data_IF_171908204983
#
_entry.id   IF_171908204983
#
_cell.length_a   1.000
_cell.length_b   1.000
_cell.length_c   1.000
_cell.angle_alpha   90.00
_cell.angle_beta   90.00
_cell.angle_gamma   90.00
#
_symmetry.space_group_name_H-M   'P 1'
#
loop_
_entity.id
_entity.type
_entity.pdbx_description
1 polymer ?
#
# COMPACT_ATOMS: atom_id res chain seq x y z
N UNK A 1 -19.40 7.93 20.76
CA UNK A 1 -18.22 7.34 20.26
C UNK A 1 -18.55 7.35 18.85
N UNK A 2 -17.79 8.04 17.81
CA UNK A 2 -17.66 7.32 16.65
C UNK A 2 -16.32 6.96 16.16
N UNK A 3 -15.92 5.71 15.15
CA UNK A 3 -15.01 5.30 14.47
C UNK A 3 -15.06 5.29 12.80
N UNK A 4 -13.73 5.50 12.79
CA UNK A 4 -13.95 5.40 11.44
C UNK A 4 -12.65 4.31 10.70
N UNK A 5 -12.86 3.28 10.24
CA UNK A 5 -12.06 2.16 9.70
C UNK A 5 -11.50 2.35 8.25
N UNK A 6 -10.29 2.26 8.35
CA UNK A 6 -10.24 2.23 6.90
C UNK A 6 -9.35 0.64 6.54
N UNK A 7 -9.89 -0.18 5.37
CA UNK A 7 -9.27 -1.46 5.25
C UNK A 7 -8.19 -1.41 4.32
N UNK A 8 -6.85 -1.30 5.20
CA UNK A 8 -5.86 -1.07 3.91
C UNK A 8 -5.63 -2.17 2.93
N UNK A 9 -5.71 -2.19 1.71
CA UNK A 9 -5.65 -3.45 1.47
C UNK A 9 -5.20 -2.49 -0.54
N UNK A 10 -5.45 -1.24 -0.95
CA UNK A 10 -5.22 -0.79 -2.16
C UNK A 10 -3.69 -0.01 -1.97
N UNK A 11 -3.50 -0.02 -3.00
CA UNK A 11 -1.88 0.63 -3.09
C UNK A 11 -1.93 1.83 -4.42
N UNK A 12 -2.68 1.84 -5.34
CA UNK A 12 -2.67 3.07 -6.09
C UNK A 12 -3.93 3.52 -6.08
N UNK A 13 -5.26 3.09 -5.56
CA UNK A 13 -6.57 3.69 -6.03
C UNK A 13 -6.52 3.46 -3.73
N UNK A 14 -7.88 4.70 -2.99
CA UNK A 14 -8.42 4.77 -2.35
C UNK A 14 -8.64 3.86 -2.07
N UNK A 15 -8.13 3.41 -0.25
CA UNK A 15 -8.71 2.46 0.28
C UNK A 15 -10.14 2.89 1.21
N UNK A 16 -11.07 1.50 1.11
CA UNK A 16 -12.56 1.88 1.55
C UNK A 16 -12.76 2.08 2.81
N UNK A 17 -12.98 2.71 3.27
CA UNK A 17 -13.92 2.76 4.70
C UNK A 17 -15.42 2.92 5.30
N UNK A 18 -14.87 2.22 6.33
CA UNK A 18 -16.46 2.44 7.24
C UNK A 18 -16.76 2.85 8.44
N UNK A 19 -17.48 3.74 8.81
CA UNK A 19 -18.23 4.39 9.53
C UNK A 19 -18.81 3.86 11.08
N UNK A 20 -18.91 3.40 12.24
CA UNK A 20 -18.80 2.67 12.97
C UNK A 20 -19.51 4.00 14.23
N UNK A 21 -21.16 3.61 14.98
CA UNK A 21 -21.52 4.64 15.83
C UNK A 21 -22.06 4.08 16.83
N UNK A 22 -22.15 4.48 17.83
CA UNK A 22 -22.69 4.56 19.40
C UNK A 22 -22.09 3.00 19.92
N UNK A 23 -23.41 1.70 19.74
CA UNK A 23 -23.48 0.44 20.52
C UNK A 23 -22.02 0.09 19.55
N UNK A 24 -22.27 -0.03 18.25
CA UNK A 24 -21.34 -0.68 17.36
C UNK A 24 -19.65 -0.22 17.34
N UNK A 25 -19.75 1.03 17.64
CA UNK A 25 -18.00 1.57 18.07
C UNK A 25 -17.59 0.82 19.03
N UNK A 26 -18.79 0.93 20.46
CA UNK A 26 -17.85 0.24 21.81
C UNK A 26 -17.85 -1.37 21.83
N UNK A 27 -18.36 -1.82 20.99
CA UNK A 27 -18.87 -3.15 20.93
C UNK A 27 -17.11 -3.82 19.75
N UNK A 28 -17.06 -2.97 18.86
CA UNK A 28 -15.85 -2.78 18.35
C UNK A 28 -14.21 -2.66 19.03
N UNK A 29 -14.19 -1.68 20.06
CA UNK A 29 -13.37 -1.52 20.50
C UNK A 29 -13.01 -2.32 21.20
N UNK A 30 -14.15 -3.20 22.38
CA UNK A 30 -13.98 -4.08 23.48
C UNK A 30 -13.25 -5.48 22.75
N UNK A 31 -13.68 -5.95 21.62
CA UNK A 31 -13.36 -7.25 20.89
C UNK A 31 -11.54 -6.60 20.48
N UNK A 32 -11.04 -5.47 20.24
CA UNK A 32 -9.91 -4.92 20.42
C UNK A 32 -9.16 -4.86 21.26
N UNK A 33 -9.51 -4.67 22.46
CA UNK A 33 -9.03 -4.23 23.90
C UNK A 33 -7.41 -5.32 24.24
N UNK A 34 -6.28 -4.65 24.27
CA UNK A 34 -5.05 -5.14 24.28
C UNK A 34 -4.94 -5.92 25.26
N UNK A 35 -4.32 -7.22 24.89
CA UNK A 35 -4.55 -8.56 25.91
C UNK A 35 -3.39 -8.56 26.55
N UNK A 36 -2.13 -8.84 25.16
CA UNK A 36 -0.61 -8.96 25.87
C UNK A 36 0.49 -8.22 24.74
N UNK A 37 1.33 -7.60 25.95
CA UNK A 37 2.39 -6.91 24.95
C UNK A 37 3.14 -8.07 24.53
N UNK A 38 3.15 -7.44 23.04
CA UNK A 38 4.40 -8.46 22.05
C UNK A 38 5.94 -7.80 22.52
N UNK A 39 6.73 -8.82 22.46
CA UNK A 39 8.50 -8.44 22.51
C UNK A 39 8.44 -7.47 21.33
N UNK A 40 9.10 -6.40 21.32
CA UNK A 40 9.51 -5.26 20.24
C UNK A 40 10.41 -6.30 19.11
N UNK A 41 10.26 -6.33 17.83
CA UNK A 41 10.58 -7.34 16.91
C UNK A 41 9.81 -8.59 16.82
N UNK A 42 9.22 -9.12 17.42
CA UNK A 42 8.38 -10.28 17.78
C UNK A 42 7.55 -10.17 16.60
N UNK A 43 7.14 -9.40 16.00
CA UNK A 43 6.21 -9.14 14.58
C UNK A 43 6.60 -8.25 13.63
N UNK A 44 6.47 -8.36 12.35
CA UNK A 44 7.20 -7.04 11.30
C UNK A 44 5.30 -6.75 11.18
N UNK A 45 5.73 -5.41 10.95
CA UNK A 45 5.19 -4.45 10.60
C UNK A 45 4.16 -5.00 9.16
N UNK A 46 2.72 -5.23 8.99
CA UNK A 46 2.26 -5.77 7.42
C UNK A 46 3.03 -4.59 6.38
N UNK A 47 3.06 -3.07 7.19
CA UNK A 47 2.94 -1.59 6.17
C UNK A 47 3.83 -2.08 4.48
N UNK A 48 4.60 -2.61 4.81
CA UNK A 48 5.45 -2.91 3.72
C UNK A 48 5.22 -3.88 2.62
N UNK A 49 3.30 -4.78 2.80
CA UNK A 49 2.81 -5.45 1.65
C UNK A 49 1.96 -4.98 0.86
N UNK A 50 1.97 -5.51 -0.27
CA UNK A 50 0.84 -5.31 -1.31
C UNK A 50 -0.40 -6.53 -1.01
N UNK A 51 -1.33 -5.84 -0.87
CA UNK A 51 -2.60 -6.75 -0.62
C UNK A 51 -3.44 -6.32 0.75
N UNK A 52 -3.51 -6.78 1.75
CA UNK A 52 -4.50 -6.87 2.80
C UNK A 52 -3.07 -6.44 4.18
N UNK A 53 -3.00 -5.12 4.92
CA UNK A 53 -2.32 -4.88 5.39
C UNK A 53 -2.78 -4.28 7.02
N UNK A 54 -4.10 -5.03 7.30
CA UNK A 54 -4.50 -4.43 8.70
C UNK A 54 -5.98 -3.58 8.38
N UNK A 55 -6.39 -3.24 9.21
CA UNK A 55 -7.92 -2.30 9.69
C UNK A 55 -7.12 -0.85 10.61
N UNK A 56 -6.91 0.70 9.57
CA UNK A 56 -6.52 1.55 10.25
C UNK A 56 -7.81 1.80 11.31
N UNK A 57 -7.87 2.09 12.35
CA UNK A 57 -8.74 2.63 13.38
C UNK A 57 -8.38 4.02 13.70
N UNK A 58 -9.69 4.98 13.22
CA UNK A 58 -9.58 6.33 13.61
C UNK A 58 -10.35 6.52 15.25
N UNK A 59 -10.28 6.91 16.23
CA UNK A 59 -11.50 7.58 17.04
C UNK A 59 -11.99 9.17 16.77
N UNK A 60 -13.22 9.11 16.01
CA UNK A 60 -13.06 10.46 15.46
C UNK A 60 -13.84 11.31 16.95
N UNK A 61 -14.75 10.46 17.66
CA UNK A 61 -15.14 11.23 18.41
C UNK A 61 -15.83 10.65 19.74
N UNK A 62 -15.65 11.21 20.89
CA UNK A 62 -16.08 10.44 21.95
C UNK A 62 -14.57 9.23 22.52
N UNK A 63 -13.21 9.55 21.73
CA UNK A 63 -11.99 8.84 22.10
C UNK A 63 -12.17 7.90 23.25
N UNK A 64 -12.14 6.69 23.50
CA UNK A 64 -11.58 6.16 24.55
C UNK A 64 -10.51 6.36 24.90
N UNK A 65 -9.75 6.03 25.89
CA UNK A 65 -8.53 6.85 26.80
C UNK A 65 -7.29 5.02 26.99
N UNK A 66 -8.08 4.21 26.72
CA UNK A 66 -7.32 2.88 26.40
C UNK A 66 -6.73 2.65 25.28
N UNK A 67 -7.06 2.92 24.18
CA UNK A 67 -6.80 2.69 22.81
C UNK A 67 -5.84 4.32 22.43
N UNK A 68 -4.90 3.85 21.66
CA UNK A 68 -4.60 5.58 20.47
C UNK A 68 -5.69 5.85 19.81
N UNK A 69 -5.50 7.31 19.43
CA UNK A 69 -6.24 7.81 18.57
C UNK A 69 -6.44 7.15 17.26
N UNK A 70 -5.49 6.61 16.91
CA UNK A 70 -5.23 6.37 15.73
C UNK A 70 -4.18 5.00 15.79
N UNK A 71 -4.50 3.93 15.21
CA UNK A 71 -3.90 2.54 15.22
C UNK A 71 -4.40 1.42 14.10
N UNK A 72 -3.32 0.33 14.29
CA UNK A 72 -3.63 -0.69 13.15
C UNK A 72 -3.89 -1.64 13.82
N UNK A 73 -5.12 -2.89 13.40
CA UNK A 73 -4.69 -4.26 13.55
C UNK A 73 -5.00 -5.05 12.74
N UNK A 74 -4.18 -5.79 12.62
CA UNK A 74 -3.40 -6.55 11.71
C UNK A 74 -3.29 -8.21 12.17
N UNK A 75 -4.18 -9.22 11.66
CA UNK A 75 -3.56 -10.34 11.80
C UNK A 75 -3.42 -10.95 13.80
N UNK A 76 -4.03 -9.97 14.14
CA UNK A 76 -5.06 -10.36 15.71
C UNK A 76 -3.59 -9.83 16.24
N UNK A 77 -3.59 -8.34 15.85
CA UNK A 77 -2.23 -7.90 17.20
C UNK A 77 -2.91 -6.24 16.93
N UNK A 78 -2.77 -5.08 17.95
CA UNK A 78 -2.72 -4.10 17.62
C UNK A 78 -1.21 -3.15 17.04
N UNK A 79 -1.13 -2.71 16.42
CA UNK A 79 0.47 -1.63 15.81
C UNK A 79 0.11 0.10 16.49
N UNK A 80 0.87 0.50 17.40
CA UNK A 80 1.07 1.94 17.69
C UNK A 80 2.15 1.94 17.42
N UNK A 81 2.41 3.74 17.85
CA UNK A 81 3.79 4.00 17.86
C UNK A 81 4.96 3.70 18.74
N UNK A 82 4.82 2.52 19.70
CA UNK A 82 5.27 2.43 20.54
C UNK A 82 5.77 1.15 20.83
N UNK A 83 4.61 0.57 20.76
CA UNK A 83 4.21 -1.06 20.94
C UNK A 83 3.08 -2.24 20.07
N UNK A 84 3.56 -3.05 19.98
CA UNK A 84 2.91 -4.11 19.60
C UNK A 84 1.85 -4.95 20.59
N UNK A 85 0.52 -5.05 20.63
CA UNK A 85 0.26 -5.69 21.26
C UNK A 85 -1.07 -6.65 20.66
N UNK A 86 -1.37 -7.84 21.66
CA UNK A 86 -2.43 -8.68 21.22
C UNK A 86 -3.57 -8.43 21.62
N UNK A 87 -4.50 -8.50 20.62
CA UNK A 87 -6.21 -8.07 20.79
C UNK A 87 -6.35 -9.25 21.51
N UNK A 88 -7.68 -8.90 22.14
CA UNK A 88 -8.61 -9.49 23.16
C UNK A 88 -9.64 -10.54 22.13
N UNK A 89 -9.66 -9.94 21.15
CA UNK A 89 -10.73 -11.06 19.95
C UNK A 89 -9.55 -11.26 18.74
N UNK A 90 -9.01 -12.64 18.57
CA UNK A 90 -7.85 -12.76 17.58
C UNK A 90 -8.45 -12.93 16.38
N UNK A 91 -10.09 -12.79 16.32
CA UNK A 91 -10.82 -13.71 15.14
C UNK A 91 -11.34 -11.95 14.69
N UNK A 92 -11.59 -10.82 15.40
CA UNK A 92 -11.87 -9.77 14.91
C UNK A 92 -11.96 -8.96 13.37
N UNK A 93 -11.09 -9.56 12.62
CA UNK A 93 -10.79 -9.35 11.31
C UNK A 93 -11.22 -9.82 10.14
N UNK A 94 -11.85 -11.60 10.64
CA UNK A 94 -12.59 -12.39 10.33
C UNK A 94 -14.50 -11.89 10.36
N UNK A 95 -14.68 -11.58 11.69
CA UNK A 95 -15.79 -11.11 11.99
C UNK A 95 -16.43 -9.59 11.51
N UNK A 96 -14.97 -8.63 11.19
CA UNK A 96 -15.35 -7.68 10.34
C UNK A 96 -15.58 -7.65 8.93
N UNK A 97 -14.95 -8.61 8.72
CA UNK A 97 -15.27 -8.99 7.00
C UNK A 97 -16.17 -10.14 6.11
N UNK A 98 -16.68 -10.51 7.52
CA UNK A 98 -18.03 -12.00 7.12
C UNK A 98 -19.05 -10.97 7.07
N UNK A 99 -19.81 -11.95 6.92
CA UNK A 99 -21.29 -11.09 5.73
C UNK A 99 -22.25 -10.43 6.39
N UNK A 100 -22.14 -10.49 7.84
CA UNK A 100 -22.83 -9.93 9.08
C UNK A 100 -22.01 -8.76 9.68
N UNK A 101 -20.63 -8.45 9.19
CA UNK A 101 -19.61 -7.57 9.47
C UNK A 101 -19.77 -6.47 9.12
N UNK A 102 -18.86 -5.55 9.60
CA UNK A 102 -18.85 -4.01 8.35
C UNK A 102 -18.64 -4.08 7.33
N UNK A 103 -17.39 -4.58 6.43
CA UNK A 103 -17.09 -4.64 5.54
C UNK A 103 -18.18 -5.17 4.81
N UNK A 104 -19.81 -5.57 4.98
CA UNK A 104 -20.61 -6.33 4.26
C UNK A 104 -20.99 -5.08 3.27
N UNK A 105 -21.00 -3.77 3.97
CA UNK A 105 -21.21 -2.55 3.61
C UNK A 105 -20.47 -1.92 2.49
N UNK A 106 -19.19 -2.25 2.33
CA UNK A 106 -18.51 -2.12 1.50
C UNK A 106 -18.64 -2.16 0.25
N UNK A 107 -18.59 -1.42 -1.11
CA UNK A 107 -19.45 -1.72 -2.19
C UNK A 107 -18.33 -1.28 -3.45
N UNK A 108 -16.96 -1.36 -3.29
CA UNK A 108 -16.19 -1.36 -3.91
C UNK A 108 -15.45 -2.31 -4.80
N UNK A 109 -15.89 -3.51 -4.42
CA UNK A 109 -15.63 -4.90 -5.49
C UNK A 109 -16.89 -5.76 -5.33
N UNK A 110 -17.68 -6.28 -6.36
CA UNK A 110 -18.24 -7.80 -6.39
C UNK A 110 -17.69 -8.54 -4.73
N UNK A 111 -18.01 -9.03 -4.54
CA UNK A 111 -17.84 -9.97 -3.01
C UNK A 111 -16.87 -8.98 -1.94
N UNK A 112 -16.52 -8.07 -1.85
CA UNK A 112 -15.97 -7.54 -1.22
C UNK A 112 -15.04 -8.19 0.39
N UNK A 113 -16.28 -8.47 1.19
CA UNK A 113 -15.92 -9.20 2.11
C UNK A 113 -15.26 -11.22 1.64
N UNK A 114 -15.73 -11.26 0.84
CA UNK A 114 -14.95 -12.59 0.81
C UNK A 114 -13.35 -12.43 0.34
N UNK A 115 -13.11 -11.34 -0.88
CA UNK A 115 -11.80 -10.78 -1.37
C UNK A 115 -10.85 -10.64 -0.03
N UNK A 116 -11.63 -9.43 0.65
CA UNK A 116 -10.51 -9.47 2.48
C UNK A 116 -10.30 -10.68 2.72
N UNK A 117 -11.57 -11.53 2.87
CA UNK A 117 -10.80 -12.97 3.47
C UNK A 117 -9.95 -13.77 3.48
N UNK A 118 -9.81 -13.68 2.05
CA UNK A 118 -8.55 -14.60 1.30
C UNK A 118 -7.14 -13.25 1.26
N UNK A 119 -7.18 -12.16 1.52
CA UNK A 119 -5.86 -11.57 1.66
C UNK A 119 -5.58 -11.48 3.15
N UNK A 120 -6.31 -11.74 3.92
CA UNK A 120 -5.79 -11.81 5.38
C UNK A 120 -5.39 -13.28 5.92
N UNK A 121 -6.24 -14.26 5.24
CA UNK A 121 -5.18 -15.32 5.66
C UNK A 121 -4.07 -15.53 4.81
N UNK A 122 -3.90 -15.13 3.44
CA UNK A 122 -2.39 -15.10 3.09
C UNK A 122 -1.31 -13.78 3.79
N UNK A 123 -2.20 -12.74 4.62
CA UNK A 123 -1.16 -12.13 5.61
C UNK A 123 -0.77 -13.60 7.27
N UNK A 124 -1.82 -14.08 7.33
CA UNK A 124 -1.54 -14.70 9.06
C UNK A 124 -0.17 -15.71 8.23
N UNK A 125 -0.44 -16.29 7.08
CA UNK A 125 0.11 -17.33 6.80
C UNK A 125 1.52 -16.89 6.21
N UNK A 126 1.57 -15.56 6.00
CA UNK A 126 3.11 -14.98 5.85
C UNK A 126 3.94 -14.77 7.06
N UNK A 127 3.13 -14.25 8.16
CA UNK A 127 3.23 -13.84 9.66
C UNK A 127 3.68 -15.26 10.24
N UNK A 128 3.74 -16.69 9.88
CA UNK A 128 3.74 -18.10 10.58
C UNK A 128 5.06 -18.14 10.07
N UNK A 129 5.44 -17.73 8.83
CA UNK A 129 6.50 -18.00 7.49
C UNK A 129 7.99 -16.94 7.90
N UNK A 130 7.84 -15.81 8.65
CA UNK A 130 8.20 -14.92 8.37
C UNK A 130 9.86 -14.80 9.30
N UNK A 131 11.05 -15.19 8.34
CA UNK A 131 12.42 -15.13 8.94
C UNK A 131 12.93 -13.45 8.40
N UNK A 132 13.77 -12.73 9.00
CA UNK A 132 14.06 -11.94 8.65
C UNK A 132 15.27 -11.64 8.19
N UNK A 133 15.27 -12.18 6.57
CA UNK A 133 16.68 -12.16 5.50
C UNK A 133 17.44 -10.86 5.68
N UNK A 134 18.71 -11.24 6.54
CA UNK A 134 19.73 -10.05 6.10
C UNK A 134 20.27 -10.51 4.53
N UNK A 135 19.66 -9.69 3.53
CA UNK A 135 20.06 -9.74 2.48
C UNK A 135 21.49 -8.77 1.94
N UNK A 136 22.39 -9.19 2.04
CA UNK A 136 23.06 -8.17 1.15
C UNK A 136 22.82 -7.77 -0.10
N UNK A 137 23.46 -6.71 -0.22
CA UNK A 137 22.77 -5.96 -1.75
C UNK A 137 23.80 -6.11 -2.78
N UNK A 138 23.29 -6.85 -3.89
CA UNK A 138 24.40 -7.14 -5.00
C UNK A 138 24.60 -6.22 -5.76
N UNK A 139 25.72 -6.48 -6.31
CA UNK A 139 26.35 -5.45 -7.13
C UNK A 139 25.71 -5.87 -8.08
N UNK A 140 25.04 -3.95 -8.39
CA UNK A 140 24.51 -3.83 -10.07
C UNK A 140 24.91 -2.77 -10.78
N UNK A 141 24.70 -2.61 -12.13
CA UNK A 141 25.33 -1.37 -12.63
C UNK A 141 24.06 -0.19 -11.83
N UNK A 142 24.80 1.31 -11.82
CA UNK A 142 24.05 2.10 -11.51
C UNK A 142 23.39 2.37 -12.41
N UNK A 143 22.32 2.72 -11.85
CA UNK A 143 21.02 4.05 -12.75
C UNK A 143 21.75 5.62 -12.37
N UNK A 144 22.40 6.14 -12.71
CA UNK A 144 22.95 7.73 -12.81
C UNK A 144 21.64 8.31 -12.48
N UNK A 145 21.10 8.23 -13.30
CA UNK A 145 19.40 9.78 -13.28
C UNK A 145 18.98 9.19 -12.69
N UNK A 146 19.02 7.78 -11.91
CA UNK A 146 17.54 7.53 -11.72
C UNK A 146 17.75 8.10 -9.30
N UNK A 147 16.45 8.35 -8.90
CA UNK A 147 16.22 9.00 -7.75
C UNK A 147 17.28 7.62 -6.94
N UNK A 148 17.48 8.25 -5.43
CA UNK A 148 17.88 7.91 -4.53
C UNK A 148 16.70 7.16 -4.20
N UNK A 149 16.81 6.29 -3.12
CA UNK A 149 16.01 5.41 -1.86
C UNK A 149 16.28 6.04 -0.97
N UNK A 150 15.58 7.21 -0.28
CA UNK A 150 15.49 7.93 0.75
C UNK A 150 13.86 7.75 1.25
N UNK A 151 13.84 6.79 2.00
CA UNK A 151 13.10 6.43 2.89
C UNK A 151 12.22 7.79 3.63
N UNK A 152 13.08 8.73 4.56
CA UNK A 152 13.05 9.51 5.41
C UNK A 152 12.03 10.66 4.38
N UNK A 153 12.55 11.04 3.12
CA UNK A 153 11.76 12.32 2.26
C UNK A 153 9.85 11.42 2.66
N UNK A 154 9.82 10.27 2.22
CA UNK A 154 8.33 9.77 2.24
C UNK A 154 7.59 9.05 3.25
N UNK A 155 8.60 9.22 4.50
CA UNK A 155 8.43 8.34 6.09
C UNK A 155 7.99 9.18 6.82
N UNK A 156 7.24 10.54 6.63
CA UNK A 156 7.38 11.17 8.23
C UNK A 156 6.52 10.21 8.86
N UNK A 157 5.36 9.19 9.27
CA UNK A 157 4.36 9.23 9.49
C UNK A 157 3.11 9.66 9.79
N UNK A 158 3.45 11.28 8.70
CA UNK A 158 2.05 12.50 8.58
C UNK A 158 1.68 12.11 7.50
N UNK A 159 1.49 13.57 6.89
CA UNK A 159 0.80 13.96 5.93
C UNK A 159 1.70 13.19 4.32
N UNK A 160 2.86 13.39 4.33
CA UNK A 160 3.58 13.17 3.39
C UNK A 160 3.50 11.48 2.67
N UNK A 161 3.49 10.73 4.10
CA UNK A 161 3.47 9.06 4.06
C UNK A 161 2.05 8.68 3.71
N UNK A 162 1.29 9.46 4.46
CA UNK A 162 -0.47 9.29 3.86
C UNK A 162 -1.11 10.13 2.73
N UNK A 163 -0.72 10.84 2.15
CA UNK A 163 -1.07 11.79 1.16
C UNK A 163 -0.51 11.59 -0.14
N UNK A 164 0.44 10.48 -0.33
CA UNK A 164 1.39 9.95 -1.66
C UNK A 164 1.21 8.52 -1.63
N UNK A 165 0.80 7.83 -2.56
CA UNK A 165 0.66 6.92 -3.73
C UNK A 165 1.66 6.23 -3.90
N UNK A 166 1.60 4.58 -4.95
CA UNK A 166 2.60 4.18 -5.50
C UNK A 166 2.88 5.13 -6.90
N UNK A 167 1.79 5.57 -7.16
CA UNK A 167 2.40 6.56 -8.48
C UNK A 167 2.93 7.84 -8.10
N UNK A 168 2.62 8.34 -7.50
CA UNK A 168 3.33 9.79 -6.84
C UNK A 168 5.02 9.18 -6.67
N UNK A 169 4.97 8.27 -6.06
CA UNK A 169 6.47 7.33 -5.35
C UNK A 169 6.96 7.22 -6.61
N UNK A 170 6.54 6.56 -8.09
CA UNK A 170 7.49 6.34 -9.07
C UNK A 170 7.52 7.41 -10.21
N UNK A 171 6.97 8.11 -10.04
CA UNK A 171 7.09 9.45 -10.93
C UNK A 171 8.13 10.11 -9.89
N UNK A 172 8.88 10.10 -8.17
CA UNK A 172 9.15 11.27 -8.26
C UNK A 172 8.42 12.42 -7.82
N UNK A 173 7.24 12.36 -7.24
CA UNK A 173 6.52 13.30 -7.61
C UNK A 173 5.54 13.78 -6.57
N UNK A 174 5.96 14.47 -5.56
CA UNK A 174 4.73 14.62 -4.12
C UNK A 174 4.10 15.87 -4.66
N UNK A 175 2.43 15.12 -4.21
CA UNK A 175 1.45 16.02 -4.27
C UNK A 175 0.86 16.70 -3.08
N UNK A 176 0.72 15.52 -2.20
CA UNK A 176 0.17 15.33 -0.86
C UNK A 176 -1.10 15.21 -1.10
N UNK A 177 -2.15 14.97 -2.33
CA UNK A 177 -3.33 14.60 -2.58
C UNK A 177 -4.05 13.64 -2.53
N UNK A 178 -3.24 13.07 -2.39
CA UNK A 178 -3.79 11.09 -2.39
C UNK A 178 -4.95 10.94 -1.44
N UNK A 179 -6.07 10.79 -1.21
CA UNK A 179 -6.82 10.67 -0.27
C UNK A 179 -8.00 11.66 0.08
N UNK A 180 -7.41 12.98 -0.58
CA UNK A 180 -7.64 14.29 0.01
C UNK A 180 -8.66 15.24 -1.28
N UNK A 181 -8.18 14.94 -2.28
CA UNK A 181 -8.84 15.18 -3.97
C UNK A 181 -9.39 14.18 -4.71
N UNK A 182 -10.41 14.42 -4.87
CA UNK A 182 -10.42 13.32 -6.64
C UNK A 182 -9.24 13.61 -7.67
N UNK A 183 -8.49 12.09 -7.44
CA UNK A 183 -7.94 11.52 -8.84
C UNK A 183 -6.51 12.64 -8.25
N UNK A 184 -6.67 12.60 -6.95
CA UNK A 184 -4.98 12.77 -6.17
C UNK A 184 -4.06 11.25 -6.06
N UNK A 185 -3.10 11.72 -6.92
CA UNK A 185 -2.27 10.39 -7.10
C UNK A 185 -2.51 9.52 -7.97
N UNK A 186 -3.47 9.45 -9.07
CA UNK A 186 -4.34 8.82 -10.14
C UNK A 186 -3.37 9.15 -11.53
N UNK A 187 -2.98 7.92 -12.50
CA UNK A 187 -2.39 7.77 -13.56
C UNK A 187 -3.76 8.70 -14.31
N UNK A 188 -3.59 10.11 -15.14
CA UNK A 188 -4.26 10.48 -16.19
C UNK A 188 -5.03 11.68 -15.41
N UNK A 189 -4.86 11.47 -14.03
CA UNK A 189 -5.95 12.53 -13.38
C UNK A 189 -5.66 14.09 -13.81
N UNK A 190 -4.25 14.50 -13.84
CA UNK A 190 -3.69 15.57 -14.27
C UNK A 190 -3.59 15.99 -15.54
N UNK A 191 -3.48 15.12 -16.09
CA UNK A 191 -4.20 15.29 -18.03
C UNK A 191 -5.31 15.36 -18.20
N UNK A 192 -6.46 15.29 -17.56
CA UNK A 192 -7.84 14.80 -17.91
C UNK A 192 -8.22 13.63 -18.78
N UNK A 193 -7.29 12.71 -18.71
CA UNK A 193 -7.58 11.32 -19.08
C UNK A 193 -7.29 10.08 -17.92
N UNK A 194 -8.11 10.27 -17.29
CA UNK A 194 -7.99 9.04 -16.28
C UNK A 194 -8.52 7.80 -16.70
N UNK A 195 -7.95 6.80 -16.29
CA UNK A 195 -7.99 5.09 -16.50
C UNK A 195 -9.42 5.45 -16.33
N UNK A 196 -10.39 4.05 -16.85
CA UNK A 196 -11.50 3.57 -16.80
C UNK A 196 -11.73 2.30 -16.28
N UNK A 197 -10.89 2.06 -16.84
CA UNK A 197 -10.79 0.15 -15.95
C UNK A 197 -9.41 0.08 -15.40
N UNK A 198 -9.19 -0.98 -14.38
CA UNK A 198 -8.17 -1.45 -13.74
C UNK A 198 -7.59 -2.64 -15.00
N UNK A 199 -6.88 -2.04 -15.73
CA UNK A 199 -5.78 -3.20 -16.81
C UNK A 199 -5.07 -2.44 -17.13
N UNK A 200 -4.02 -3.20 -17.67
CA UNK A 200 -2.88 -2.56 -18.66
C UNK A 200 -2.93 -1.69 -19.46
N UNK A 201 -4.13 -2.21 -19.90
CA UNK A 201 -4.73 -1.46 -21.48
C UNK A 201 -5.25 -0.05 -21.37
N UNK A 202 -5.76 -0.12 -19.75
CA UNK A 202 -6.33 1.50 -19.54
C UNK A 202 -5.62 2.15 -18.44
N UNK A 203 -4.80 1.98 -17.45
CA UNK A 203 -3.51 2.70 -16.50
C UNK A 203 -2.64 3.17 -17.86
N UNK A 204 -1.89 2.02 -18.08
CA UNK A 204 -0.77 2.59 -18.87
C UNK A 204 -0.76 3.94 -19.84
N UNK A 205 -1.90 3.85 -20.72
CA UNK A 205 -1.94 5.35 -21.79
C UNK A 205 -2.49 5.95 -21.30
N UNK A 206 -3.08 6.14 -19.61
CA UNK A 206 -3.24 7.53 -18.90
C UNK A 206 -1.93 7.77 -18.13
N UNK A 207 -1.02 6.87 -17.41
CA UNK A 207 0.11 7.30 -17.28
C UNK A 207 0.96 8.03 -18.20
N UNK A 208 0.60 7.29 -19.79
CA UNK A 208 1.49 8.36 -20.67
C UNK A 208 0.71 9.57 -20.87
N UNK A 209 -0.23 9.82 -20.68
CA UNK A 209 -0.91 10.91 -21.03
C UNK A 209 -0.73 11.83 -19.84
N UNK A 210 0.23 11.46 -18.78
CA UNK A 210 0.82 12.10 -17.84
C UNK A 210 2.23 12.63 -17.69
N UNK A 211 2.76 12.45 -19.19
CA UNK A 211 3.97 12.62 -19.95
C UNK A 211 5.04 11.33 -19.51
N UNK A 212 4.66 10.26 -18.97
CA UNK A 212 5.69 8.97 -18.87
C UNK A 212 5.42 8.59 -20.53
N UNK A 213 6.30 7.73 -20.73
CA UNK A 213 7.37 7.48 -21.82
C UNK A 213 7.07 6.24 -21.96
N UNK A 214 6.68 5.52 -22.97
CA UNK A 214 6.36 3.84 -22.55
C UNK A 214 7.41 3.73 -23.26
N UNK A 215 8.36 2.32 -22.29
CA UNK A 215 9.46 1.60 -22.90
C UNK A 215 9.42 0.19 -22.60
N UNK A 216 8.16 -0.35 -23.35
CA UNK A 216 8.43 -2.11 -22.99
C UNK A 216 9.81 -2.62 -23.63
N UNK A 217 10.79 -2.20 -23.73
CA UNK A 217 11.77 -2.79 -24.41
C UNK A 217 13.44 -2.87 -23.75
N UNK A 218 13.03 -2.16 -22.26
CA UNK A 218 13.56 -1.81 -21.54
C UNK A 218 14.24 -2.85 -20.62
N UNK A 219 13.75 -4.27 -20.70
CA UNK A 219 14.23 -5.18 -19.79
C UNK A 219 15.04 -5.13 -18.81
N UNK A 220 14.36 -4.09 -17.73
CA UNK A 220 15.20 -3.59 -16.51
C UNK A 220 16.39 -3.08 -16.63
N UNK A 221 16.46 -2.73 -17.63
CA UNK A 221 18.05 -1.61 -17.76
C UNK A 221 17.28 -0.46 -17.45
N UNK A 222 18.80 0.69 -17.19
CA UNK A 222 18.36 1.72 -17.02
C UNK A 222 18.92 2.68 -18.31
N UNK A 223 17.39 3.65 -18.14
CA UNK A 223 17.02 4.52 -19.18
C UNK A 223 18.46 5.52 -19.61
N UNK A 224 18.83 6.07 -20.94
CA UNK A 224 20.02 7.02 -20.57
C UNK A 224 19.74 7.90 -20.02
N UNK A 225 18.34 8.93 -20.26
CA UNK A 225 17.57 9.59 -19.34
C UNK A 225 16.52 9.29 -18.82
N UNK A 226 16.40 10.02 -17.40
CA UNK A 226 15.42 9.75 -16.52
C UNK A 226 15.36 8.61 -15.65
N UNK A 227 14.27 7.95 -14.99
CA UNK A 227 14.63 6.89 -14.58
C UNK A 227 13.30 5.99 -14.91
N UNK A 228 13.58 4.67 -14.91
CA UNK A 228 12.84 3.44 -15.40
C UNK A 228 11.64 3.37 -13.80
N UNK A 229 10.40 2.96 -14.62
CA UNK A 229 9.05 2.39 -13.57
C UNK A 229 8.29 1.26 -14.18
N UNK A 230 8.16 0.75 -13.48
CA UNK A 230 7.06 -0.26 -13.94
C UNK A 230 5.15 -0.45 -12.79
N UNK A 231 4.88 -0.95 -14.15
CA UNK A 231 3.20 -1.00 -13.96
C UNK A 231 2.84 -2.26 -13.66
N UNK A 232 2.25 -2.57 -12.80
CA UNK A 232 1.52 -3.94 -12.33
C UNK A 232 -0.04 -4.16 -11.79
N UNK A 233 -0.87 -4.82 -12.12
CA UNK A 233 -2.11 -4.87 -12.16
C UNK A 233 -2.29 -5.77 -11.46
N UNK A 234 -3.53 -5.66 -10.25
CA UNK A 234 -4.43 -6.99 -9.94
C UNK A 234 -5.88 -6.59 -10.74
N UNK A 235 -6.05 -7.17 -11.82
CA UNK A 235 -7.05 -7.03 -12.85
C UNK A 235 -8.47 -6.82 -11.85
N UNK A 236 -8.77 -5.33 -12.22
CA UNK A 236 -10.37 -5.03 -11.74
C UNK A 236 -10.66 -4.73 -10.42
N UNK A 237 -9.26 -4.87 -9.94
CA UNK A 237 -9.13 -4.49 -8.07
C UNK A 237 -8.29 -3.27 -8.03
N UNK A 238 -7.26 -3.21 -8.55
CA UNK A 238 -5.72 -2.21 -8.06
C UNK A 238 -5.22 -2.06 -9.02
N UNK A 239 -4.15 -1.17 -9.15
CA UNK A 239 -3.00 -0.78 -9.82
C UNK A 239 -1.48 -0.90 -8.86
N UNK A 240 -0.57 -0.96 -9.56
CA UNK A 240 0.36 -0.01 -8.22
C UNK A 240 1.77 -0.13 -9.30
N UNK A 241 2.66 0.88 -8.63
CA UNK A 241 3.94 1.24 -9.51
C UNK A 241 5.16 0.94 -8.99
N UNK A 242 6.17 0.36 -9.43
CA UNK A 242 7.41 0.30 -9.06
C UNK A 242 8.61 1.36 -9.59
N UNK A 243 9.66 2.06 -8.46
CA UNK A 243 10.46 2.79 -9.14
C UNK A 243 11.95 2.19 -8.68
N UNK A 244 12.57 2.09 -10.10
CA UNK A 244 14.11 1.72 -9.83
C UNK A 244 14.81 3.18 -9.80
N UNK A 245 15.56 2.14 -8.54
CA UNK A 245 16.59 3.41 -8.04
C UNK A 245 18.04 3.61 -8.18
N UNK A 246 18.78 4.69 -7.91
CA UNK A 246 20.32 4.40 -8.02
C UNK A 246 21.43 3.33 -8.17
N UNK A 247 20.86 2.66 -7.28
CA UNK A 247 21.49 1.52 -6.94
C UNK A 247 21.32 0.23 -7.49
N UNK A 248 20.37 0.49 -8.71
CA UNK A 248 20.14 -0.89 -9.61
C UNK A 248 19.04 -1.54 -8.71
N UNK A 249 18.17 -1.20 -7.62
CA UNK A 249 17.26 -2.11 -7.07
C UNK A 249 15.87 -1.38 -7.19
N UNK A 250 14.80 -1.55 -6.95
CA UNK A 250 13.84 -1.48 -7.23
C UNK A 250 13.01 -1.20 -5.72
N UNK A 251 12.19 -0.23 -5.81
CA UNK A 251 11.41 0.49 -4.39
C UNK A 251 9.90 0.60 -4.67
N UNK A 252 9.55 0.90 -3.51
CA UNK A 252 7.50 1.07 -3.88
C UNK A 252 7.10 1.72 -2.67
N UNK A 253 5.58 2.27 -2.88
CA UNK A 253 5.13 2.53 -1.87
C UNK A 253 3.98 2.07 -1.68
N UNK A 254 3.07 1.25 -0.91
CA UNK A 254 2.43 0.61 -0.62
C UNK A 254 0.78 1.74 -0.42
N UNK A 255 0.48 2.50 -1.70
CA UNK A 255 -0.43 3.36 -0.92
C UNK A 255 -0.69 3.98 -0.02
N UNK A 256 -0.58 4.18 1.18
CA UNK A 256 -0.49 5.61 2.30
C UNK A 256 0.25 5.35 3.30
N UNK A 257 1.23 3.78 3.06
CA UNK A 257 2.11 3.00 3.88
C UNK A 257 3.47 3.91 3.79
N UNK A 258 4.36 3.46 4.57
CA UNK A 258 5.64 3.60 4.33
C UNK A 258 6.66 3.27 2.84
N UNK A 259 7.57 3.69 2.43
CA UNK A 259 8.63 3.02 1.35
C UNK A 259 9.22 2.09 1.43
N UNK A 260 9.34 0.89 0.89
CA UNK A 260 10.00 -0.27 1.06
C UNK A 260 10.24 -0.43 -0.63
N UNK A 261 11.44 -1.26 0.08
CA UNK A 261 12.57 -1.79 -1.09
C UNK A 261 12.34 -3.26 -0.98
N UNK A 262 11.50 -3.85 -0.70
CA UNK A 262 11.17 -5.31 -0.32
C UNK A 262 10.32 -6.09 -1.03
N UNK A 263 10.05 -6.71 -1.66
CA UNK A 263 8.38 -7.61 -1.88
C UNK A 263 8.00 -8.22 -0.73
N UNK A 264 7.17 -8.67 -0.86
CA UNK A 264 5.58 -9.36 0.24
C UNK A 264 6.23 -10.58 0.69
N UNK A 265 7.25 -11.11 0.19
CA UNK A 265 8.54 -12.16 1.20
C UNK A 265 9.34 -11.84 2.00
N UNK A 266 9.38 -10.31 1.44
CA UNK A 266 10.85 -9.46 2.78
C UNK A 266 11.95 -9.50 1.83
N UNK A 267 12.22 -9.89 0.42
CA UNK A 267 13.60 -10.14 -0.29
C UNK A 267 13.44 -8.83 -1.05
N UNK A 268 15.00 -8.23 -1.09
CA UNK A 268 15.00 -7.56 -2.05
C UNK A 268 14.79 -7.24 -3.50
N UNK A 269 14.06 -6.49 -4.28
CA UNK A 269 13.68 -6.40 -5.63
C UNK A 269 14.82 -6.05 -6.64
N UNK A 270 15.07 -6.98 -7.20
CA UNK A 270 16.01 -6.50 -8.41
C UNK A 270 15.51 -6.71 -9.91
N UNK A 271 14.13 -7.23 -9.82
CA UNK A 271 13.05 -7.02 -10.78
C UNK A 271 11.49 -7.20 -10.22
N UNK A 272 11.01 -6.41 -11.09
CA UNK A 272 9.61 -6.39 -10.12
C UNK A 272 8.62 -7.58 -11.17
N UNK A 273 9.41 -8.19 -12.59
CA UNK A 273 8.65 -9.09 -13.01
C UNK A 273 8.61 -9.92 -11.87
N UNK A 274 9.42 -10.64 -10.90
CA UNK A 274 10.14 -11.94 -10.42
C UNK A 274 9.55 -11.46 -9.26
N UNK A 275 8.99 -10.27 -8.27
CA UNK A 275 9.19 -10.02 -7.28
C UNK A 275 7.71 -10.72 -6.88
N UNK A 276 7.85 -11.30 -5.89
CA UNK A 276 5.99 -11.44 -5.03
C UNK A 276 5.05 -10.30 -4.54
N UNK A 277 4.39 -10.05 -5.59
CA UNK A 277 3.81 -9.13 -5.63
C UNK A 277 2.25 -9.09 -5.10
N UNK A 278 2.10 -10.21 -4.25
CA UNK A 278 0.80 -10.86 -4.27
C UNK A 278 -0.20 -10.78 -4.67
N UNK A 279 -1.34 -9.93 -4.87
CA UNK A 279 -2.36 -9.53 -5.86
C UNK A 279 -2.23 -9.33 -7.05
N UNK A 280 -0.86 -8.26 -7.03
CA UNK A 280 -0.81 -7.57 -8.49
C UNK A 280 -0.50 -8.61 -9.61
N UNK A 281 -0.91 -9.87 -10.25
CA UNK A 281 -0.64 -10.53 -10.76
C UNK A 281 -0.10 -10.24 -12.22
N UNK A 282 -0.29 -9.65 -13.32
CA UNK A 282 -0.27 -9.09 -14.27
C UNK A 282 0.87 -7.51 -14.26
N UNK A 283 1.90 -8.55 -14.80
CA UNK A 283 3.10 -7.01 -15.33
C UNK A 283 2.58 -6.88 -16.48
N UNK A 284 2.60 -5.17 -16.49
CA UNK A 284 2.02 -4.50 -17.95
C UNK A 284 3.04 -3.86 -18.79
N UNK A 285 4.34 -3.26 -18.20
CA UNK A 285 5.21 -2.55 -18.76
C UNK A 285 6.50 -2.24 -17.94
N UNK A 286 7.32 -2.15 -18.76
CA UNK A 286 8.21 -0.27 -18.13
C UNK A 286 7.79 0.48 -18.68
N UNK A 287 8.15 1.86 -17.91
CA UNK A 287 7.63 3.22 -18.44
C UNK A 287 9.20 4.34 -18.16
N UNK A 288 9.50 4.86 -18.42
CA UNK A 288 10.52 6.10 -18.32
C UNK A 288 9.88 7.41 -17.77
N UNK A 289 10.04 7.86 -16.90
CA UNK A 289 9.81 9.04 -16.16
C UNK A 289 11.03 10.11 -16.54
N UNK A 290 10.87 10.99 -16.71
CA UNK A 290 11.71 12.34 -17.54
C UNK A 290 11.38 13.34 -16.41
N UNK A 291 12.38 13.56 -15.39
CA UNK A 291 12.38 14.66 -14.44
C UNK A 291 11.78 16.43 -15.44
N UNK A 292 10.76 17.01 -14.54
CA UNK A 292 10.22 17.95 -14.96
C UNK A 292 8.94 17.92 -16.39
N UNK A 293 9.23 16.73 -16.97
CA UNK A 293 7.70 16.55 -17.81
C UNK A 293 6.81 16.26 -17.47
N UNK A 294 6.56 15.74 -16.40
CA UNK A 294 5.33 14.86 -15.65
C UNK A 294 4.37 15.64 -15.00
N UNK A 295 3.30 15.26 -15.32
CA UNK A 295 1.93 15.81 -14.09
C UNK A 295 1.62 14.83 -13.80
N UNK A 296 1.10 15.33 -11.99
CA UNK A 296 0.67 14.15 -11.37
C UNK A 296 -0.48 15.23 -10.56
N UNK A 297 -1.80 14.90 -10.50
CA UNK A 297 -2.63 15.22 -9.46
C UNK A 297 -2.58 15.04 -8.29
#
# INVERSE_FOLDING_TARGET
MRLRITVDIFSGRPNPTVELDGKKARDFLERVKPAKALKRGAMPSPEYRLGYRGLIVEQIRAPSRALPRMFRVAAGAIYGPELAHTIADPELEEFFAGPQGPAAKIKVLPDFSRFMIRQLRQLKEFREDFEPHRQHEPHRPRCLCAPLYEPAWWNDGGQKQWHNNCYNYACNYRTDTFRLTWGGGQPGAASGAMYTALTCAAVGPAAISDGLIANPAAHNRCPKEGHLVALVIAPGIDFHWYRKGRNGLWSHKPGSTPVTNVDNSGHLIPDPRTANRGMYTNFCTFMTVMHGHIKVA
#
